data_IF_677022184313
#
_entry.id   IF_677022184313
#
_cell.length_a   1.000
_cell.length_b   1.000
_cell.length_c   1.000
_cell.angle_alpha   90.00
_cell.angle_beta   90.00
_cell.angle_gamma   90.00
#
_symmetry.space_group_name_H-M   'P 1'
#
loop_
_entity.id
_entity.type
_entity.pdbx_description
1 polymer ?
#
# COMPACT_ATOMS: atom_id res chain seq x y z
N UNK A 1 24.72 -21.82 25.72
CA UNK A 1 25.18 -20.37 25.25
C UNK A 1 24.09 -20.13 24.78
N UNK A 2 22.89 -19.03 25.76
CA UNK A 2 21.77 -18.30 25.42
C UNK A 2 22.51 -16.36 24.99
N UNK A 3 22.12 -16.64 23.66
CA UNK A 3 22.34 -15.24 22.98
C UNK A 3 21.26 -14.11 23.42
N UNK A 4 21.33 -13.85 24.58
CA UNK A 4 20.40 -12.26 24.20
C UNK A 4 20.73 -11.37 23.48
N UNK A 5 19.79 -11.06 22.78
CA UNK A 5 19.84 -9.60 22.09
C UNK A 5 19.54 -8.72 22.42
N UNK A 6 20.07 -7.58 22.80
CA UNK A 6 19.91 -6.19 23.40
C UNK A 6 19.18 -5.65 22.19
N UNK A 7 17.94 -5.79 22.07
CA UNK A 7 17.11 -4.44 21.72
C UNK A 7 17.53 -3.41 22.43
N UNK A 8 18.04 -2.59 22.07
CA UNK A 8 18.22 -1.01 22.54
C UNK A 8 16.75 0.18 21.76
N UNK A 9 16.14 0.29 22.18
CA UNK A 9 15.34 1.45 22.17
C UNK A 9 15.16 2.19 22.01
N UNK A 10 15.73 3.49 21.21
CA UNK A 10 15.68 5.14 21.69
C UNK A 10 14.52 5.01 22.54
N UNK A 11 14.46 5.59 23.37
CA UNK A 11 13.54 6.37 24.20
C UNK A 11 12.84 7.43 23.68
N UNK A 12 11.54 7.33 23.11
CA UNK A 12 10.46 8.02 22.60
C UNK A 12 10.52 9.46 23.42
N UNK A 13 11.67 10.31 23.13
CA UNK A 13 11.60 12.04 23.55
C UNK A 13 10.27 12.59 23.26
N UNK A 14 9.85 13.10 23.88
CA UNK A 14 8.33 13.71 23.73
C UNK A 14 8.36 14.72 22.89
N UNK A 15 8.78 14.83 21.62
CA UNK A 15 8.90 15.89 20.71
C UNK A 15 7.95 16.56 20.70
N UNK A 16 7.71 17.82 21.82
CA UNK A 16 6.86 19.23 21.98
C UNK A 16 6.85 20.51 21.04
N UNK A 17 6.07 20.40 20.30
CA UNK A 17 5.73 21.18 19.29
C UNK A 17 6.12 22.46 19.36
N UNK A 18 6.78 23.67 19.46
CA UNK A 18 7.13 25.17 20.29
C UNK A 18 5.82 25.66 20.26
N UNK A 19 5.07 26.36 20.63
CA UNK A 19 3.97 27.37 20.81
C UNK A 19 4.12 28.28 20.06
N UNK A 20 3.46 28.69 19.35
CA UNK A 20 3.25 29.64 18.08
C UNK A 20 3.39 29.10 16.52
N UNK A 21 4.87 27.93 16.23
CA UNK A 21 5.06 27.80 15.26
C UNK A 21 4.26 26.85 14.70
N UNK A 22 3.08 26.60 14.58
CA UNK A 22 1.63 25.83 14.15
C UNK A 22 1.25 27.05 13.11
N UNK A 23 1.90 26.54 11.84
CA UNK A 23 1.21 27.11 10.67
C UNK A 23 -0.10 26.70 10.11
N UNK A 24 -1.39 26.83 9.68
CA UNK A 24 -2.45 26.37 9.26
C UNK A 24 -3.20 27.15 8.11
N UNK A 25 -3.75 26.71 6.92
CA UNK A 25 -4.48 27.29 5.94
C UNK A 25 -3.72 26.20 4.60
N UNK A 26 -4.58 26.55 3.43
CA UNK A 26 -3.80 26.22 2.04
C UNK A 26 -2.10 26.18 1.65
N UNK A 27 -1.76 27.66 1.63
CA UNK A 27 -0.73 28.07 1.17
C UNK A 27 0.52 27.13 2.29
N UNK A 28 0.55 26.62 3.76
CA UNK A 28 1.18 26.33 4.59
C UNK A 28 1.25 24.69 4.22
N UNK A 29 0.07 23.83 3.64
CA UNK A 29 0.22 23.35 3.12
C UNK A 29 0.85 22.46 1.70
N UNK A 30 1.04 23.64 0.94
CA UNK A 30 1.74 23.54 0.04
C UNK A 30 3.69 23.18 0.34
N UNK A 31 4.00 24.50 1.35
CA UNK A 31 4.74 24.53 2.44
C UNK A 31 5.35 23.38 2.76
N UNK A 32 4.27 22.48 3.71
CA UNK A 32 4.42 21.43 3.96
C UNK A 32 4.99 20.21 2.79
N UNK A 33 4.10 20.39 1.92
CA UNK A 33 4.23 18.80 0.89
C UNK A 33 5.83 19.34 0.36
N UNK A 34 6.65 20.43 -0.29
CA UNK A 34 7.67 21.17 -0.17
C UNK A 34 8.80 19.96 0.62
N UNK A 35 8.77 20.71 1.47
CA UNK A 35 9.53 20.28 2.73
C UNK A 35 9.65 18.41 3.17
N UNK A 36 8.47 18.03 2.79
CA UNK A 36 8.48 16.40 2.75
C UNK A 36 8.70 16.02 1.88
N UNK A 37 8.93 16.67 0.41
CA UNK A 37 9.48 16.14 -0.86
C UNK A 37 11.12 16.37 -0.96
N UNK A 38 11.27 17.47 -0.34
CA UNK A 38 13.02 17.39 0.11
C UNK A 38 13.14 16.63 1.12
N UNK A 39 12.47 16.48 1.68
CA UNK A 39 13.28 15.72 3.48
C UNK A 39 13.49 13.97 2.71
N UNK A 40 12.26 13.60 1.89
CA UNK A 40 12.20 12.24 1.34
C UNK A 40 13.23 11.69 0.04
N UNK A 41 13.67 12.95 -0.57
CA UNK A 41 13.71 13.02 -2.18
C UNK A 41 13.36 12.50 -2.76
N UNK A 42 11.96 13.06 -2.85
CA UNK A 42 11.02 12.28 -3.83
C UNK A 42 10.59 13.77 -4.54
N UNK A 43 10.42 13.11 -6.15
CA UNK A 43 9.36 14.06 -7.04
C UNK A 43 8.25 13.79 -6.96
N UNK A 44 7.53 13.15 -6.71
CA UNK A 44 5.88 13.45 -6.54
C UNK A 44 5.17 13.06 -5.11
N UNK A 45 4.05 13.13 -4.93
CA UNK A 45 3.40 13.22 -3.71
C UNK A 45 3.24 11.62 -3.40
N UNK A 46 3.02 10.67 -4.43
CA UNK A 46 2.66 9.26 -4.13
C UNK A 46 4.24 8.72 -4.09
N UNK A 47 5.21 9.06 -4.52
CA UNK A 47 6.11 8.55 -4.13
C UNK A 47 6.61 8.72 -2.33
N UNK A 48 6.43 10.39 -2.39
CA UNK A 48 6.52 10.83 -0.79
C UNK A 48 5.40 10.23 0.44
N UNK A 49 4.78 9.61 -0.14
CA UNK A 49 3.73 8.78 0.49
C UNK A 49 4.75 7.74 1.25
N UNK A 50 4.84 6.96 0.35
CA UNK A 50 5.53 5.65 -0.45
C UNK A 50 6.84 5.81 1.05
N UNK A 51 7.49 6.60 0.75
CA UNK A 51 9.06 6.74 1.48
C UNK A 51 8.28 7.52 2.85
N UNK A 52 7.69 8.23 2.82
CA UNK A 52 7.13 8.70 4.23
C UNK A 52 6.77 7.65 5.46
N UNK A 53 5.35 7.30 5.01
CA UNK A 53 4.69 5.84 5.50
C UNK A 53 5.75 4.52 5.53
N UNK A 54 7.00 4.43 5.15
CA UNK A 54 7.93 3.56 4.98
C UNK A 54 7.60 2.35 3.82
N UNK A 55 8.48 1.62 4.03
CA UNK A 55 8.02 0.04 3.59
C UNK A 55 6.53 -0.90 3.93
N UNK A 56 5.36 -0.84 3.43
CA UNK A 56 4.72 -1.48 4.18
C UNK A 56 5.59 -3.36 4.66
N UNK A 57 5.38 -3.59 6.15
CA UNK A 57 6.11 -4.64 6.55
C UNK A 57 5.37 -5.81 6.19
N UNK A 58 6.01 -6.56 5.84
CA UNK A 58 5.81 -7.65 5.47
C UNK A 58 5.11 -8.55 6.43
N UNK A 59 3.44 -8.52 6.50
CA UNK A 59 3.02 -8.97 7.71
C UNK A 59 1.82 -8.23 8.33
N UNK A 60 1.74 -6.87 7.84
CA UNK A 60 0.88 -6.13 8.59
C UNK A 60 0.05 -6.24 7.34
N UNK A 61 -1.23 -7.10 8.29
CA UNK A 61 -2.60 -7.51 7.43
C UNK A 61 -2.99 -5.78 6.43
N UNK A 62 -2.78 -6.67 5.32
CA UNK A 62 -3.44 -5.66 4.01
C UNK A 62 -4.94 -5.22 4.71
N UNK A 63 -5.52 -4.18 4.71
CA UNK A 63 -6.63 -3.89 5.12
C UNK A 63 -7.71 -4.75 4.79
N UNK A 64 -9.13 -4.94 5.65
CA UNK A 64 -9.73 -5.70 4.97
C UNK A 64 -10.27 -6.14 3.59
N UNK A 65 -9.66 -7.62 3.13
CA UNK A 65 -10.40 -7.99 1.82
C UNK A 65 -11.42 -8.34 2.21
N UNK A 66 -12.99 -7.69 1.27
CA UNK A 66 -13.63 -8.05 1.39
C UNK A 66 -14.02 -9.57 0.27
N UNK A 67 -14.94 -10.61 0.90
CA UNK A 67 -14.96 -11.47 0.11
C UNK A 67 -16.18 -11.39 -0.77
N UNK A 68 -16.42 -11.44 -1.62
CA UNK A 68 -17.21 -11.37 -3.11
C UNK A 68 -17.59 -13.17 -3.66
N UNK A 69 -18.31 -13.03 -3.39
CA UNK A 69 -19.15 -14.33 -4.01
C UNK A 69 -20.20 -14.15 -5.55
N UNK A 70 -19.48 -14.71 -6.33
CA UNK A 70 -20.47 -14.91 -7.35
C UNK A 70 -20.75 -16.30 -8.35
N UNK A 71 -22.07 -16.26 -9.07
CA UNK A 71 -21.89 -17.64 -9.92
C UNK A 71 -21.35 -17.41 -11.23
N UNK A 72 -20.49 -18.29 -11.40
CA UNK A 72 -19.98 -18.04 -12.77
C UNK A 72 -20.13 -19.62 -13.92
N UNK A 73 -20.37 -19.34 -15.27
CA UNK A 73 -20.30 -20.51 -16.19
C UNK A 73 -19.07 -21.60 -15.87
N UNK A 74 -19.64 -22.85 -15.84
CA UNK A 74 -18.36 -23.94 -15.69
C UNK A 74 -17.32 -23.93 -16.21
N UNK A 75 -17.52 -23.16 -17.64
CA UNK A 75 -16.66 -23.36 -18.95
C UNK A 75 -15.39 -22.46 -17.90
N UNK A 76 -15.87 -21.09 -17.80
CA UNK A 76 -15.75 -20.07 -17.67
C UNK A 76 -14.38 -20.59 -16.04
N UNK A 77 -15.16 -21.43 -14.98
CA UNK A 77 -14.50 -21.88 -13.87
C UNK A 77 -13.17 -22.96 -14.74
N UNK A 78 -13.62 -23.76 -15.35
CA UNK A 78 -12.62 -24.80 -15.89
C UNK A 78 -11.44 -23.99 -16.68
N UNK A 79 -11.28 -22.76 -17.34
CA UNK A 79 -10.39 -22.24 -18.20
C UNK A 79 -9.54 -21.82 -16.87
N UNK A 80 -10.47 -20.85 -16.08
CA UNK A 80 -9.32 -20.46 -14.80
C UNK A 80 -8.58 -21.10 -14.69
N UNK A 81 -8.70 -22.90 -14.12
CA UNK A 81 -8.45 -24.00 -13.37
C UNK A 81 -7.00 -23.98 -13.90
N UNK A 82 -7.31 -24.37 -15.19
CA UNK A 82 -6.35 -24.86 -16.17
C UNK A 82 -5.34 -23.47 -16.61
N UNK A 83 -5.59 -22.76 -16.37
CA UNK A 83 -4.65 -21.34 -16.61
C UNK A 83 -3.56 -20.95 -14.98
N UNK A 84 -4.32 -21.46 -14.08
CA UNK A 84 -3.86 -21.68 -12.96
C UNK A 84 -2.75 -22.22 -12.52
N UNK A 85 -2.80 -23.75 -13.25
CA UNK A 85 -1.87 -24.69 -13.01
C UNK A 85 -0.69 -24.44 -14.34
N UNK A 86 -1.23 -23.63 -14.90
CA UNK A 86 -0.10 -23.72 -16.09
C UNK A 86 0.95 -22.49 -15.94
N UNK A 87 0.54 -21.45 -15.22
CA UNK A 87 1.07 -20.77 -14.31
C UNK A 87 1.63 -20.49 -13.23
N UNK A 88 1.40 -21.70 -12.99
CA UNK A 88 1.72 -22.17 -10.82
C UNK A 88 1.19 -20.83 -10.19
N UNK A 89 -0.25 -20.37 -9.86
CA UNK A 89 -0.77 -19.05 -9.61
C UNK A 89 -2.17 -19.73 -8.84
N UNK A 90 -2.25 -18.87 -8.41
CA UNK A 90 -3.94 -18.97 -7.17
C UNK A 90 -4.67 -18.75 -8.52
N UNK A 91 -5.95 -19.25 -8.37
CA UNK A 91 -7.26 -18.70 -9.29
C UNK A 91 -7.83 -17.32 -9.04
N UNK A 92 -7.42 -16.77 -7.75
CA UNK A 92 -7.94 -16.13 -6.71
C UNK A 92 -7.69 -14.84 -7.78
N UNK A 93 -5.72 -15.22 -7.86
CA UNK A 93 -4.93 -14.07 -8.13
C UNK A 93 -5.20 -13.63 -9.42
N UNK A 94 -5.47 -14.60 -10.41
CA UNK A 94 -6.34 -14.35 -11.68
C UNK A 94 -7.25 -13.75 -11.67
N UNK A 95 -8.15 -13.84 -11.09
CA UNK A 95 -9.29 -13.35 -11.08
C UNK A 95 -9.81 -12.07 -10.58
N UNK A 96 -8.16 -11.04 -9.48
CA UNK A 96 -8.66 -10.17 -9.56
C UNK A 96 -7.70 -9.34 -10.15
N UNK A 97 -7.04 -10.10 -11.03
CA UNK A 97 -6.22 -9.05 -12.10
C UNK A 97 -7.21 -9.42 -13.32
N UNK A 98 -7.89 -9.90 -13.78
CA UNK A 98 -8.85 -10.02 -14.90
C UNK A 98 -9.98 -8.95 -14.02
N UNK A 99 -10.38 -9.13 -13.26
CA UNK A 99 -11.44 -8.30 -12.80
C UNK A 99 -10.88 -6.11 -12.52
N UNK A 100 -9.64 -6.27 -12.81
CA UNK A 100 -8.92 -5.07 -12.69
C UNK A 100 -8.94 -4.88 -14.49
N UNK A 101 -7.92 -5.65 -14.60
CA UNK A 101 -7.76 -5.44 -16.35
C UNK A 101 -8.96 -4.61 -17.23
N UNK A 102 -10.71 -5.47 -16.57
CA UNK A 102 -11.84 -5.01 -17.04
C UNK A 102 -12.26 -3.53 -16.38
N UNK A 103 -11.98 -3.14 -15.22
CA UNK A 103 -12.12 -2.05 -14.75
C UNK A 103 -11.53 -0.97 -15.62
N UNK A 104 -10.13 -1.30 -15.90
CA UNK A 104 -9.71 -0.24 -16.26
C UNK A 104 -9.80 -0.30 -18.07
N UNK A 105 -10.20 -1.27 -18.73
CA UNK A 105 -10.27 -1.31 -19.72
C UNK A 105 -12.15 -0.19 -20.14
N UNK A 106 -12.74 -0.34 -19.28
CA UNK A 106 -13.77 0.01 -19.41
C UNK A 106 -14.18 1.64 -18.90
N UNK A 107 -13.13 2.22 -18.04
CA UNK A 107 -13.31 3.38 -17.81
C UNK A 107 -12.04 4.29 -18.82
N UNK A 108 -11.58 3.63 -19.59
CA UNK A 108 -11.31 3.95 -21.23
C UNK A 108 -11.78 4.44 -22.09
N UNK A 109 -13.27 3.69 -22.26
CA UNK A 109 -14.04 4.09 -23.13
C UNK A 109 -15.13 5.38 -22.25
#
# INVERSE_FOLDING_TARGET
MKHQSRDVRPDAAEMTVKPGTVKRGSASRQEAQVLLMEATGTLSVEEMKRVALGRPRVGVAAGETPIMRARVPQELKAGFAALALRENRKEADLVREALAEYLISRRAD
#
